data_IF_701319212447
#
_entry.id   IF_701319212447
#
_cell.length_a   1.000
_cell.length_b   1.000
_cell.length_c   1.000
_cell.angle_alpha   90.00
_cell.angle_beta   90.00
_cell.angle_gamma   90.00
#
_symmetry.space_group_name_H-M   'P 1'
#
loop_
_entity.id
_entity.type
_entity.pdbx_description
1 polymer ?
#
# COMPACT_ATOMS: atom_id res chain seq x y z
N UNK A 1 0.78 -44.23 2.17
CA UNK A 1 -0.23 -43.70 1.50
C UNK A 1 0.85 -42.85 0.93
N UNK A 2 0.50 -42.00 -0.45
CA UNK A 2 1.98 -40.29 -0.15
C UNK A 2 0.97 -39.43 0.74
N UNK A 3 1.52 -38.47 1.45
CA UNK A 3 1.02 -37.77 2.52
C UNK A 3 1.25 -36.56 1.16
N UNK A 4 0.67 -36.12 0.49
CA UNK A 4 0.45 -34.49 0.13
C UNK A 4 0.33 -33.73 1.20
N UNK A 5 1.28 -33.70 2.05
CA UNK A 5 1.25 -32.96 3.11
C UNK A 5 2.07 -31.57 2.72
N UNK A 6 2.24 -30.17 3.98
CA UNK A 6 3.02 -29.39 3.72
C UNK A 6 4.25 -29.25 3.39
N UNK A 7 5.29 -30.71 3.37
CA UNK A 7 6.46 -30.91 3.23
C UNK A 7 6.31 -31.01 1.43
N UNK A 8 5.12 -31.87 1.04
CA UNK A 8 5.52 -31.92 -0.40
C UNK A 8 5.41 -30.50 -0.83
N UNK A 9 4.56 -29.87 -0.55
CA UNK A 9 4.27 -28.58 -1.25
C UNK A 9 5.39 -27.69 -1.22
N UNK A 10 6.54 -28.14 0.48
CA UNK A 10 8.08 -26.78 -0.08
C UNK A 10 8.23 -27.54 -0.88
N UNK A 11 8.85 -28.74 -1.38
CA UNK A 11 9.34 -29.21 -2.36
C UNK A 11 9.33 -29.01 -3.41
N UNK A 12 7.59 -28.44 -3.88
CA UNK A 12 7.29 -28.43 -5.17
C UNK A 12 7.65 -26.81 -5.22
N UNK A 13 7.34 -25.90 -4.40
CA UNK A 13 7.29 -24.38 -4.27
C UNK A 13 9.42 -24.10 -4.29
N UNK A 14 10.41 -25.23 -3.51
CA UNK A 14 11.76 -24.89 -4.31
C UNK A 14 11.90 -24.75 -5.15
N UNK A 15 11.40 -26.14 -6.02
CA UNK A 15 11.47 -26.55 -7.58
C UNK A 15 10.89 -25.34 -8.36
N UNK A 16 10.13 -24.64 -8.29
CA UNK A 16 9.20 -23.54 -8.63
C UNK A 16 10.54 -22.09 -9.06
N UNK A 17 11.19 -22.05 -7.54
CA UNK A 17 11.52 -21.04 -7.16
C UNK A 17 12.94 -21.29 -7.47
N UNK A 18 13.78 -22.39 -7.99
CA UNK A 18 14.97 -22.57 -8.43
C UNK A 18 14.94 -22.35 -10.32
N UNK A 19 13.35 -22.67 -10.41
CA UNK A 19 13.00 -22.95 -12.31
C UNK A 19 12.73 -20.88 -12.42
N UNK A 20 12.36 -20.39 -11.56
CA UNK A 20 11.57 -19.00 -12.56
C UNK A 20 12.38 -17.71 -11.25
N UNK A 21 12.89 -18.54 -10.25
CA UNK A 21 13.61 -17.77 -9.05
C UNK A 21 12.93 -16.88 -8.11
N UNK A 22 13.74 -16.47 -7.55
CA UNK A 22 12.93 -15.69 -6.36
C UNK A 22 12.24 -14.71 -6.64
N UNK A 23 12.73 -13.96 -7.12
CA UNK A 23 11.47 -12.44 -7.50
C UNK A 23 10.92 -12.51 -8.60
N UNK A 24 10.84 -14.08 -9.32
CA UNK A 24 9.32 -13.48 -10.15
C UNK A 24 8.36 -14.24 -10.14
N UNK A 25 8.48 -15.65 -8.91
CA UNK A 25 7.52 -16.07 -7.93
C UNK A 25 6.56 -14.91 -7.24
N UNK A 26 7.09 -14.08 -6.58
CA UNK A 26 6.09 -13.10 -6.18
C UNK A 26 5.78 -12.18 -6.96
N UNK A 27 6.36 -11.81 -7.78
CA UNK A 27 5.85 -10.49 -9.10
C UNK A 27 4.78 -11.19 -10.49
N UNK A 28 5.15 -12.20 -10.41
CA UNK A 28 3.99 -12.84 -11.00
C UNK A 28 2.86 -13.39 -10.12
N UNK A 29 2.88 -13.55 -9.08
CA UNK A 29 1.76 -13.71 -8.35
C UNK A 29 0.88 -12.58 -7.71
N UNK A 30 1.68 -11.39 -8.09
CA UNK A 30 1.15 -10.03 -7.81
C UNK A 30 0.52 -9.26 -9.14
N UNK A 31 1.08 -9.81 -9.59
CA UNK A 31 0.33 -9.54 -11.04
C UNK A 31 -0.70 -10.39 -11.99
N UNK A 32 -0.76 -11.82 -11.28
CA UNK A 32 -1.88 -12.95 -11.54
C UNK A 32 -2.72 -12.47 -10.73
N UNK A 33 -3.01 -12.02 -9.42
CA UNK A 33 -3.77 -12.17 -8.03
C UNK A 33 -4.58 -10.10 -8.28
N UNK A 34 -3.44 -9.28 -9.08
CA UNK A 34 -4.66 -7.98 -9.56
C UNK A 34 -5.42 -8.47 -10.49
N UNK A 35 -5.36 -9.04 -11.60
CA UNK A 35 -6.36 -9.57 -12.55
C UNK A 35 -7.05 -10.65 -11.76
N UNK A 36 -7.31 -11.72 -11.01
CA UNK A 36 -8.00 -12.23 -10.01
C UNK A 36 -9.00 -11.55 -9.75
N UNK A 37 -8.16 -10.35 -9.23
CA UNK A 37 -9.01 -9.41 -7.78
C UNK A 37 -10.47 -8.55 -8.54
N UNK A 38 -9.59 -7.82 -9.70
CA UNK A 38 -10.86 -7.45 -10.87
C UNK A 38 -11.82 -8.34 -11.45
N UNK A 39 -11.47 -9.24 -11.62
CA UNK A 39 -12.36 -10.47 -12.18
C UNK A 39 -13.59 -10.85 -11.15
N UNK A 40 -12.88 -11.16 -9.92
CA UNK A 40 -13.65 -11.29 -8.91
C UNK A 40 -14.39 -10.80 -8.32
N UNK A 41 -14.15 -8.92 -8.45
CA UNK A 41 -14.92 -7.93 -8.29
C UNK A 41 -16.58 -7.84 -9.13
N UNK A 42 -15.62 -7.45 -10.37
CA UNK A 42 -16.95 -7.75 -11.24
C UNK A 42 -18.03 -8.91 -11.42
N UNK A 43 -17.44 -10.40 -11.23
CA UNK A 43 -18.06 -11.49 -10.88
C UNK A 43 -18.98 -11.36 -9.85
N UNK A 44 -18.70 -11.09 -8.24
CA UNK A 44 -19.15 -10.38 -7.11
C UNK A 44 -20.52 -9.29 -7.19
N UNK A 45 -20.44 -8.51 -8.19
CA UNK A 45 -21.43 -7.30 -8.78
C UNK A 45 -22.42 -8.42 -9.12
N UNK A 46 -22.36 -9.86 -10.27
CA UNK A 46 -23.27 -10.49 -10.67
C UNK A 46 -23.96 -10.78 -9.51
N UNK A 47 -22.60 -11.37 -8.76
CA UNK A 47 -23.81 -12.71 -7.81
C UNK A 47 -24.44 -11.87 -6.34
N UNK A 48 -24.19 -10.93 -6.31
CA UNK A 48 -24.14 -9.90 -5.33
C UNK A 48 -25.51 -9.00 -5.21
N UNK A 49 -26.48 -9.54 -6.26
CA UNK A 49 -27.78 -8.77 -6.69
C UNK A 49 -28.85 -9.45 -5.52
N UNK A 50 -28.31 -10.42 -4.91
CA UNK A 50 -29.63 -11.16 -3.48
C UNK A 50 -29.09 -10.60 -2.53
N UNK A 51 -27.86 -10.33 -1.90
CA UNK A 51 -27.61 -9.50 -0.58
C UNK A 51 -27.62 -8.23 -0.40
N UNK A 52 -28.23 -8.02 0.77
CA UNK A 52 -28.00 -5.97 0.70
C UNK A 52 -26.74 -6.17 1.49
N UNK A 53 -25.67 -5.14 1.12
CA UNK A 53 -24.34 -5.04 1.70
C UNK A 53 -24.57 -4.76 3.11
N UNK A 54 -24.33 -4.66 4.28
CA UNK A 54 -23.67 -4.21 5.16
C UNK A 54 -23.10 -2.90 5.39
N UNK A 55 -23.23 -1.88 5.91
CA UNK A 55 -22.02 -0.62 5.91
C UNK A 55 -20.32 -1.67 6.59
N UNK A 56 -19.97 -1.62 5.20
CA UNK A 56 -18.13 -1.79 5.61
C UNK A 56 -17.81 -0.08 6.31
N UNK A 57 -17.35 -0.21 7.83
CA UNK A 57 -16.93 1.19 8.47
C UNK A 57 -15.52 1.68 7.14
N UNK A 58 -15.85 2.88 7.08
CA UNK A 58 -14.50 3.63 6.12
C UNK A 58 -13.55 3.29 7.17
N UNK A 59 -12.21 3.19 6.83
CA UNK A 59 -11.15 2.92 7.88
C UNK A 59 -10.97 4.50 7.97
N UNK A 60 -10.36 4.67 8.98
CA UNK A 60 -10.35 6.03 9.80
C UNK A 60 -8.88 5.99 8.68
N UNK A 61 -8.69 7.40 8.53
CA UNK A 61 -7.75 7.86 7.95
C UNK A 61 -5.93 7.65 8.69
N UNK A 62 -5.60 7.01 9.07
CA UNK A 62 -4.25 6.63 9.80
C UNK A 62 -3.60 7.86 9.29
N UNK A 63 -3.81 8.66 9.99
CA UNK A 63 -3.00 10.27 9.99
C UNK A 63 -1.32 9.59 9.71
N UNK A 64 -0.85 9.33 8.33
CA UNK A 64 0.63 9.58 7.87
C UNK A 64 1.27 10.72 8.88
N UNK A 65 2.32 10.01 9.70
CA UNK A 65 3.10 11.08 10.08
C UNK A 65 3.58 12.53 9.01
N UNK A 66 3.14 13.81 9.34
CA UNK A 66 3.55 14.97 8.81
C UNK A 66 4.92 14.79 8.75
N UNK A 67 5.44 14.51 7.42
CA UNK A 67 7.03 15.30 6.94
C UNK A 67 7.46 16.69 7.77
N UNK A 68 8.02 16.48 8.92
CA UNK A 68 8.63 17.73 9.62
C UNK A 68 9.10 18.69 8.73
N UNK A 69 8.89 19.47 8.11
CA UNK A 69 9.22 20.47 7.10
C UNK A 69 10.06 21.25 8.79
N UNK A 70 11.75 21.16 8.22
CA UNK A 70 12.78 21.66 9.25
C UNK A 70 12.60 22.90 9.37
N UNK A 71 12.61 23.40 10.82
CA UNK A 71 12.54 24.81 11.31
C UNK A 71 13.75 25.30 11.17
N UNK A 72 14.49 25.87 10.04
CA UNK A 72 15.58 26.46 9.44
C UNK A 72 15.68 27.37 8.40
N UNK A 73 14.94 28.47 8.24
CA UNK A 73 15.32 29.05 6.57
C UNK A 73 14.07 31.00 7.87
N UNK A 74 15.59 31.39 7.91
CA UNK A 74 15.75 33.01 7.75
C UNK A 74 15.08 33.74 9.16
N UNK A 75 15.79 33.32 10.60
CA UNK A 75 15.83 34.50 11.51
C UNK A 75 16.91 35.49 10.60
N UNK A 76 16.10 36.71 9.61
CA UNK A 76 17.18 37.66 9.39
C UNK A 76 16.21 39.02 9.87
N UNK A 77 16.51 39.31 10.62
CA UNK A 77 17.14 40.98 11.00
C UNK A 77 15.98 41.95 11.16
N UNK A 78 14.93 42.32 11.07
CA UNK A 78 14.38 43.66 11.33
C UNK A 78 14.78 44.32 12.70
N UNK A 79 15.87 45.18 12.08
CA UNK A 79 16.58 45.80 13.25
C UNK A 79 17.27 47.30 12.92
N UNK A 80 16.66 48.10 12.17
CA UNK A 80 17.38 49.50 12.08
C UNK A 80 16.03 50.74 11.48
N UNK A 81 16.08 51.83 12.23
CA UNK A 81 16.24 52.67 12.95
C UNK A 81 15.27 53.40 12.66
N UNK A 82 15.19 54.27 13.95
CA UNK A 82 14.26 55.50 14.83
C UNK A 82 14.81 56.75 14.38
N UNK A 83 14.13 57.74 13.21
CA UNK A 83 15.24 58.88 13.22
C UNK A 83 14.07 59.77 12.76
N UNK A 84 13.31 60.72 12.72
CA UNK A 84 13.05 61.58 12.26
C UNK A 84 11.87 62.26 11.36
N UNK A 85 10.44 62.68 10.93
CA UNK A 85 10.42 64.08 10.38
C UNK A 85 9.35 64.66 11.06
N UNK A 86 10.04 65.68 11.79
CA UNK A 86 8.90 67.14 12.47
C UNK A 86 8.79 67.90 11.05
N UNK A 87 8.18 68.54 10.10
CA UNK A 87 7.12 70.18 9.59
C UNK A 87 6.33 69.63 8.90
#
# INVERSE_FOLDING_TARGET
MPNLGTTEIIIIALVVMVLFGAKKLPDAARSFGRSLRIFKAETKGLRDDDQPAAPVPAPLPIEAPAPVAQPGAASSVNGSVPAADRH
#
